data_IF_276729359917
#
_entry.id   IF_276729359917
#
_cell.length_a   1.000
_cell.length_b   1.000
_cell.length_c   1.000
_cell.angle_alpha   90.00
_cell.angle_beta   90.00
_cell.angle_gamma   90.00
#
_symmetry.space_group_name_H-M   'P 1'
#
loop_
_entity.id
_entity.type
_entity.pdbx_description
1 polymer ?
#
# COMPACT_ATOMS: atom_id res chain seq x y z
N UNK A 1 11.48 -3.18 9.82
CA UNK A 1 10.39 -3.32 10.16
C UNK A 1 9.82 -2.58 12.04
N UNK A 2 10.70 -2.21 12.59
CA UNK A 2 10.48 -1.31 14.15
C UNK A 2 10.16 0.23 13.87
N UNK A 3 10.76 0.75 12.86
CA UNK A 3 10.05 2.42 12.67
C UNK A 3 8.93 2.43 11.81
N UNK A 4 8.69 1.99 10.69
CA UNK A 4 7.33 2.49 10.20
C UNK A 4 6.13 1.80 10.89
N UNK A 5 6.33 0.41 11.34
CA UNK A 5 5.17 -0.47 12.54
C UNK A 5 4.85 0.62 13.74
N UNK A 6 6.85 1.59 14.13
CA UNK A 6 6.06 2.36 15.32
C UNK A 6 5.50 3.51 15.06
N UNK A 7 5.44 4.04 13.75
CA UNK A 7 4.92 5.38 12.94
C UNK A 7 3.69 4.99 12.72
N UNK A 8 2.77 3.81 12.06
CA UNK A 8 1.90 3.01 12.17
C UNK A 8 0.90 3.36 13.36
N UNK A 9 1.78 2.54 14.20
CA UNK A 9 1.15 1.89 15.50
C UNK A 9 0.80 3.80 16.02
N UNK A 10 1.54 4.62 16.24
CA UNK A 10 1.42 5.84 16.85
C UNK A 10 0.41 7.01 16.01
N UNK A 11 0.06 6.73 14.93
CA UNK A 11 -0.69 7.29 13.97
C UNK A 11 -1.91 6.80 14.53
N UNK A 12 -1.92 5.25 14.31
CA UNK A 12 -3.08 4.42 14.79
C UNK A 12 -3.55 5.10 16.10
N UNK A 13 -2.08 5.06 16.99
CA UNK A 13 -2.77 5.07 18.55
C UNK A 13 -3.63 6.81 18.82
N UNK A 14 -3.70 7.79 17.83
CA UNK A 14 -3.88 9.07 18.00
C UNK A 14 -5.15 8.76 17.77
N UNK A 15 -5.89 7.96 16.88
CA UNK A 15 -7.28 8.11 15.97
C UNK A 15 -7.83 6.62 16.90
N UNK A 16 -7.38 6.05 18.21
CA UNK A 16 -8.07 5.16 18.45
C UNK A 16 -9.10 4.56 18.89
N UNK A 17 -9.88 5.57 18.76
CA UNK A 17 -11.54 5.61 19.38
C UNK A 17 -12.75 5.35 17.86
N UNK A 18 -11.61 6.13 16.88
CA UNK A 18 -12.60 6.04 15.21
C UNK A 18 -12.40 4.49 14.69
N UNK A 19 -10.57 4.31 15.21
CA UNK A 19 -10.30 3.08 14.69
C UNK A 19 -11.50 1.84 15.46
N UNK A 20 -11.62 1.79 16.58
CA UNK A 20 -11.97 1.15 17.43
C UNK A 20 -13.65 0.52 16.89
N UNK A 21 -14.35 2.27 16.59
CA UNK A 21 -15.58 2.09 16.00
C UNK A 21 -15.78 1.57 14.56
N UNK A 22 -15.09 1.96 14.05
CA UNK A 22 -14.86 1.64 12.45
C UNK A 22 -14.31 -0.42 12.31
N UNK A 23 -13.64 -0.52 13.15
CA UNK A 23 -13.59 -2.47 13.39
C UNK A 23 -14.69 -2.68 13.85
N UNK A 24 -15.36 -2.16 14.63
CA UNK A 24 -16.35 -2.69 14.92
C UNK A 24 -18.06 -2.36 14.80
N UNK A 25 -18.07 -1.73 14.08
CA UNK A 25 -18.86 -1.42 12.30
C UNK A 25 -18.65 -2.70 11.43
N UNK A 26 -17.13 -2.53 10.85
CA UNK A 26 -17.31 -4.11 10.29
C UNK A 26 -17.46 -4.93 10.51
N UNK A 27 -17.68 -5.46 11.80
CA UNK A 27 -18.16 -6.66 12.47
C UNK A 27 -19.45 -6.83 12.69
N UNK A 28 -20.24 -5.46 12.74
CA UNK A 28 -21.36 -5.49 13.38
C UNK A 28 -21.88 -5.60 11.50
N UNK A 29 -21.30 -5.33 10.31
CA UNK A 29 -22.04 -5.40 9.27
C UNK A 29 -21.77 -6.30 8.64
N UNK A 30 -20.92 -7.22 9.41
CA UNK A 30 -20.21 -8.78 8.87
C UNK A 30 -21.51 -9.90 9.34
N UNK A 31 -22.40 -9.42 10.45
CA UNK A 31 -23.07 -10.47 11.50
C UNK A 31 -24.02 -9.54 10.88
N UNK A 32 -24.97 -8.57 10.83
CA UNK A 32 -25.97 -8.22 9.96
C UNK A 32 -26.21 -8.92 8.52
N UNK A 33 -25.10 -8.97 7.52
CA UNK A 33 -25.01 -9.94 6.39
C UNK A 33 -24.96 -11.36 6.36
N UNK A 34 -24.53 -11.98 7.70
CA UNK A 34 -24.50 -13.14 7.70
C UNK A 34 -26.23 -13.50 8.31
N UNK A 35 -26.86 -12.82 9.32
CA UNK A 35 -28.38 -12.79 9.53
C UNK A 35 -29.78 -12.77 8.01
N UNK A 36 -28.99 -11.38 6.84
CA UNK A 36 -29.74 -11.29 5.88
C UNK A 36 -30.01 -13.00 5.53
N UNK A 37 -28.20 -13.12 4.96
CA UNK A 37 -28.68 -14.42 4.23
C UNK A 37 -29.03 -16.16 5.23
N UNK A 38 -29.35 -15.86 6.79
CA UNK A 38 -29.63 -16.89 7.55
C UNK A 38 -31.52 -16.61 6.70
N UNK A 39 -31.69 -15.67 7.24
CA UNK A 39 -33.41 -14.81 6.97
C UNK A 39 -33.80 -15.08 5.44
N UNK A 40 -32.60 -15.18 4.60
CA UNK A 40 -33.52 -15.71 3.03
C UNK A 40 -33.41 -17.21 3.37
N UNK A 41 -32.28 -17.49 3.32
CA UNK A 41 -32.14 -19.50 3.51
C UNK A 41 -33.42 -19.68 3.95
N UNK A 42 -34.09 -19.10 5.04
CA UNK A 42 -35.33 -19.90 5.81
C UNK A 42 -36.13 -19.50 5.32
N UNK A 43 -36.70 -18.60 4.55
CA UNK A 43 -37.93 -17.86 3.56
C UNK A 43 -38.10 -18.82 2.75
N UNK A 44 -36.48 -19.51 1.98
CA UNK A 44 -36.73 -19.96 0.76
C UNK A 44 -36.55 -21.66 0.96
N UNK A 45 -36.56 -22.03 2.39
CA UNK A 45 -36.55 -23.50 2.78
C UNK A 45 -37.79 -23.59 3.13
N UNK A 46 -38.18 -22.91 3.87
CA UNK A 46 -39.81 -22.61 4.33
C UNK A 46 -40.83 -22.00 3.95
N UNK A 47 -40.58 -21.95 3.10
CA UNK A 47 -42.07 -20.64 2.39
C UNK A 47 -43.37 -20.17 3.37
N UNK A 48 -43.73 -21.51 3.96
CA UNK A 48 -44.98 -21.43 5.08
C UNK A 48 -44.52 -20.35 6.13
N UNK A 49 -43.18 -20.55 6.51
CA UNK A 49 -42.61 -19.76 7.89
C UNK A 49 -42.36 -18.64 7.34
N UNK A 50 -42.38 -18.05 6.02
CA UNK A 50 -42.41 -16.23 5.65
C UNK A 50 -43.57 -15.69 6.01
N UNK A 51 -43.73 -15.30 7.50
CA UNK A 51 -44.13 -14.21 8.10
C UNK A 51 -43.75 -12.71 8.14
N UNK A 52 -44.74 -12.15 7.94
CA UNK A 52 -44.28 -10.33 8.22
C UNK A 52 -43.09 -10.11 9.30
N UNK A 53 -42.86 -10.81 10.36
CA UNK A 53 -42.29 -10.70 11.23
C UNK A 53 -40.70 -11.02 10.88
N UNK A 54 -40.53 -12.06 10.10
CA UNK A 54 -39.31 -12.33 8.96
C UNK A 54 -39.12 -11.34 7.79
N UNK A 55 -39.88 -10.35 7.34
CA UNK A 55 -39.72 -9.75 6.85
C UNK A 55 -39.50 -7.99 7.28
N UNK A 56 -39.60 -8.04 8.37
CA UNK A 56 -39.24 -7.14 9.17
C UNK A 56 -37.67 -6.81 9.61
N UNK A 57 -37.59 -8.55 10.45
CA UNK A 57 -36.05 -9.04 10.50
C UNK A 57 -34.70 -8.63 9.67
N UNK A 58 -35.40 -9.22 8.30
CA UNK A 58 -34.65 -8.86 7.00
C UNK A 58 -34.48 -7.27 6.87
N UNK A 59 -35.10 -6.75 6.72
CA UNK A 59 -35.31 -5.21 6.69
C UNK A 59 -34.46 -4.44 7.84
N UNK A 60 -35.03 -4.25 8.78
CA UNK A 60 -33.73 -4.17 10.18
C UNK A 60 -32.49 -4.63 9.83
N UNK A 61 -32.28 -5.92 9.44
CA UNK A 61 -30.72 -6.31 9.13
C UNK A 61 -30.24 -5.41 7.50
N UNK A 62 -30.73 -5.42 6.85
CA UNK A 62 -30.37 -4.81 5.53
C UNK A 62 -30.27 -2.97 5.93
N UNK A 63 -30.69 -2.49 6.67
CA UNK A 63 -30.69 -0.86 7.43
C UNK A 63 -29.22 -1.19 7.95
N UNK A 64 -28.99 -1.86 8.94
CA UNK A 64 -27.71 -2.39 9.96
C UNK A 64 -27.00 -2.05 8.89
N UNK A 65 -26.70 -3.09 7.84
CA UNK A 65 -25.54 -3.26 7.06
C UNK A 65 -25.40 -2.40 6.22
N UNK A 66 -26.50 -1.25 5.80
CA UNK A 66 -26.31 -0.16 5.21
C UNK A 66 -25.50 0.70 5.97
N UNK A 67 -25.99 1.17 7.06
CA UNK A 67 -25.51 1.86 7.87
C UNK A 67 -24.15 2.08 8.47
N UNK A 68 -23.65 0.53 8.62
CA UNK A 68 -22.07 0.15 9.31
C UNK A 68 -21.05 -0.08 7.80
N UNK A 69 -22.02 -0.33 6.75
CA UNK A 69 -20.81 -0.36 5.51
C UNK A 69 -20.93 1.32 5.22
N UNK A 70 -21.71 2.21 5.20
CA UNK A 70 -21.13 3.89 4.66
C UNK A 70 -20.36 4.13 6.17
N UNK A 71 -20.71 4.04 7.32
CA UNK A 71 -19.94 4.64 8.32
C UNK A 71 -18.15 4.28 8.32
N UNK A 72 -18.13 2.49 8.29
CA UNK A 72 -16.93 2.05 7.85
C UNK A 72 -16.11 3.37 7.00
N UNK A 73 -17.04 2.84 5.83
CA UNK A 73 -15.97 3.74 4.67
C UNK A 73 -15.99 5.29 4.48
N UNK A 74 -16.44 6.13 5.54
CA UNK A 74 -16.06 7.40 5.66
C UNK A 74 -15.02 7.43 6.82
N UNK A 75 -14.95 6.73 7.91
CA UNK A 75 -14.25 6.64 8.81
C UNK A 75 -12.74 6.19 8.26
N UNK A 76 -12.76 5.04 7.44
CA UNK A 76 -11.27 4.47 6.69
C UNK A 76 -11.23 5.36 5.70
N UNK A 77 -11.74 6.04 5.00
CA UNK A 77 -11.18 7.24 4.32
C UNK A 77 -10.26 8.31 4.51
N UNK A 78 -11.48 8.87 5.56
CA UNK A 78 -10.90 10.18 6.47
C UNK A 78 -9.36 9.53 7.30
N UNK A 79 -8.96 8.11 7.79
CA UNK A 79 -8.24 7.72 8.52
C UNK A 79 -6.90 7.51 7.51
N UNK A 80 -7.47 7.26 6.07
CA UNK A 80 -6.26 7.04 5.02
C UNK A 80 -5.62 8.04 4.40
N UNK A 81 -6.34 9.01 4.73
CA UNK A 81 -6.13 10.63 3.82
C UNK A 81 -5.31 10.82 5.18
N UNK A 82 -5.87 11.23 6.00
CA UNK A 82 -4.94 11.27 7.38
C UNK A 82 -3.54 10.77 7.49
N UNK A 83 -3.75 9.82 7.74
CA UNK A 83 -1.92 8.82 7.18
C UNK A 83 -1.01 9.21 6.49
N UNK A 84 -2.23 9.50 4.99
CA UNK A 84 -1.30 9.99 3.79
C UNK A 84 -0.29 11.44 3.54
N UNK A 85 -1.73 11.89 4.85
CA UNK A 85 -0.84 13.39 4.89
C UNK A 85 0.59 13.42 6.13
N UNK A 86 0.10 12.87 6.94
CA UNK A 86 0.78 12.59 8.03
C UNK A 86 2.46 12.30 7.90
N UNK A 87 2.02 10.72 6.97
CA UNK A 87 3.23 10.35 6.18
C UNK A 87 3.92 11.25 5.43
N UNK A 88 3.35 11.59 4.40
CA UNK A 88 4.00 12.92 3.90
C UNK A 88 4.94 13.98 4.55
N UNK A 89 4.35 14.55 5.34
CA UNK A 89 4.39 15.09 6.19
C UNK A 89 6.09 15.35 6.89
N UNK A 90 5.52 13.96 7.55
CA UNK A 90 7.27 13.26 8.27
C UNK A 90 8.13 13.53 7.50
N UNK A 91 7.81 12.26 6.37
CA UNK A 91 9.34 12.50 5.17
C UNK A 91 9.68 13.83 4.81
N UNK A 92 8.98 14.74 4.70
CA UNK A 92 9.38 16.03 4.44
C UNK A 92 10.50 16.33 4.83
N UNK A 93 9.81 17.18 6.55
CA UNK A 93 10.59 17.70 7.55
C UNK A 93 11.74 16.70 7.44
N UNK A 94 11.73 15.17 7.47
CA UNK A 94 13.32 14.90 7.92
C UNK A 94 14.08 14.81 6.74
N UNK A 95 13.67 14.85 5.04
CA UNK A 95 14.83 15.57 4.47
C UNK A 95 14.53 16.76 4.45
N UNK A 96 14.15 17.96 4.68
CA UNK A 96 14.39 19.01 5.28
C UNK A 96 15.58 19.05 6.36
N UNK A 97 15.39 18.29 7.49
CA UNK A 97 15.73 18.49 8.75
C UNK A 97 17.50 17.77 8.29
N UNK A 98 17.61 16.72 7.19
CA UNK A 98 19.04 16.13 6.74
C UNK A 98 20.19 17.73 6.43
N UNK A 99 21.65 16.92 6.52
CA UNK A 99 22.33 17.50 5.87
C UNK A 99 22.53 17.37 4.48
N UNK A 100 23.14 18.43 3.72
CA UNK A 100 22.98 18.75 2.40
C UNK A 100 22.92 18.06 1.72
N UNK A 101 24.91 17.32 1.95
CA UNK A 101 25.64 15.79 1.60
C UNK A 101 24.64 14.71 1.56
N UNK A 102 24.28 14.58 2.49
CA UNK A 102 23.12 13.26 2.70
C UNK A 102 22.22 13.21 1.78
N UNK A 103 21.27 13.90 1.16
CA UNK A 103 19.78 14.24 0.71
C UNK A 103 20.88 14.47 -0.88
N UNK A 104 21.91 14.66 -0.94
CA UNK A 104 22.74 14.52 -2.67
C UNK A 104 23.15 13.12 -2.81
N UNK A 105 23.65 11.93 -1.80
CA UNK A 105 23.94 10.67 -1.49
C UNK A 105 22.53 10.06 -1.90
N UNK A 106 21.53 10.07 -1.45
CA UNK A 106 20.44 9.16 -1.28
C UNK A 106 19.79 9.97 -2.41
N UNK A 107 20.27 11.25 -3.01
CA UNK A 107 19.23 11.29 -4.14
C UNK A 107 17.73 11.47 -4.33
N UNK A 108 17.17 12.35 -5.16
CA UNK A 108 15.54 13.02 -5.35
C UNK A 108 14.64 11.67 -5.75
N UNK A 109 15.49 10.93 -6.60
CA UNK A 109 14.37 9.15 -6.92
C UNK A 109 13.44 8.47 -6.01
N UNK A 110 14.83 7.83 -5.17
CA UNK A 110 13.86 7.44 -3.95
C UNK A 110 13.05 8.38 -2.92
N UNK A 111 13.51 9.53 -2.69
CA UNK A 111 12.21 10.46 -1.90
C UNK A 111 10.71 10.30 -2.57
N UNK A 112 11.33 10.37 -4.01
CA UNK A 112 10.16 10.68 -4.66
C UNK A 112 9.07 10.07 -4.96
N UNK A 113 9.79 8.71 -5.02
CA UNK A 113 8.98 7.29 -5.40
C UNK A 113 8.64 7.12 -3.66
N UNK A 114 9.22 7.69 -2.59
CA UNK A 114 8.23 7.21 -1.39
C UNK A 114 7.32 8.57 -1.10
N UNK A 115 7.31 9.71 -1.66
CA UNK A 115 6.29 10.25 -1.47
C UNK A 115 4.87 10.16 -1.99
N UNK A 116 5.30 9.60 -3.64
CA UNK A 116 4.23 9.78 -4.29
C UNK A 116 3.51 8.19 -4.11
N UNK A 117 4.17 6.89 -4.98
CA UNK A 117 3.86 5.79 -5.17
C UNK A 117 4.09 5.00 -3.65
N UNK A 118 4.71 4.64 -2.96
CA UNK A 118 4.74 4.18 -1.76
C UNK A 118 3.76 4.53 -0.24
N UNK A 119 3.39 6.05 -0.64
CA UNK A 119 2.64 6.89 0.32
C UNK A 119 1.00 6.56 0.14
N UNK A 120 0.73 6.22 -1.34
CA UNK A 120 -0.17 5.75 -1.94
C UNK A 120 -0.26 4.04 -1.52
N UNK A 121 0.43 3.49 -1.61
CA UNK A 121 -0.21 1.85 -1.53
C UNK A 121 -0.13 1.75 0.22
N UNK A 122 0.59 2.64 0.84
CA UNK A 122 0.39 2.75 2.59
C UNK A 122 -0.92 2.96 2.56
N UNK A 123 -1.57 4.20 1.91
CA UNK A 123 -2.80 4.77 1.96
C UNK A 123 -4.14 3.83 1.76
N UNK A 124 -3.19 2.82 0.58
CA UNK A 124 -4.39 2.29 0.06
C UNK A 124 -4.81 0.77 1.23
N UNK A 125 -3.69 0.35 1.79
CA UNK A 125 -3.85 -0.82 2.74
C UNK A 125 -5.30 -0.08 3.84
N UNK A 126 -5.27 1.23 3.98
CA UNK A 126 -6.99 1.67 4.90
C UNK A 126 -7.63 1.29 4.57
N UNK A 127 -8.00 1.13 2.66
CA UNK A 127 -9.34 0.96 2.46
C UNK A 127 -9.08 -0.63 2.32
N UNK A 128 -8.11 -1.65 2.19
CA UNK A 128 -8.26 -2.78 1.88
C UNK A 128 -8.42 -3.29 3.44
N UNK A 129 -8.13 -2.39 4.75
CA UNK A 129 -8.35 -3.09 5.97
C UNK A 129 -10.14 -3.94 6.37
N UNK A 130 -10.88 -2.75 6.29
CA UNK A 130 -12.36 -2.60 6.39
C UNK A 130 -12.69 -3.66 5.29
N UNK A 131 -12.68 -3.96 4.36
CA UNK A 131 -12.86 -4.91 3.20
C UNK A 131 -12.79 -6.14 3.97
N UNK A 132 -11.01 -6.50 4.17
CA UNK A 132 -11.10 -7.35 4.53
C UNK A 132 -11.70 -7.90 6.45
N UNK A 133 -11.74 -6.60 7.04
CA UNK A 133 -12.36 -8.14 7.91
C UNK A 133 -14.21 -7.92 8.02
N UNK A 134 -14.68 -6.79 7.16
CA UNK A 134 -16.08 -6.75 6.49
C UNK A 134 -15.81 -8.66 6.09
N UNK A 135 -15.48 -8.78 4.85
CA UNK A 135 -15.56 -9.83 4.08
C UNK A 135 -15.35 -11.26 5.35
N UNK A 136 -14.13 -11.23 6.29
CA UNK A 136 -13.87 -12.09 6.73
C UNK A 136 -15.25 -12.03 7.74
N UNK A 137 -15.51 -11.37 8.70
CA UNK A 137 -16.67 -11.43 9.67
C UNK A 137 -17.65 -12.21 8.49
N UNK A 138 -18.27 -12.12 7.21
CA UNK A 138 -19.04 -12.41 6.59
C UNK A 138 -18.85 -13.88 6.34
N UNK A 139 -17.59 -14.45 6.23
CA UNK A 139 -17.14 -15.97 5.50
C UNK A 139 -16.99 -16.62 6.93
N UNK A 140 -16.32 -16.13 7.82
CA UNK A 140 -16.45 -16.64 9.03
C UNK A 140 -18.13 -16.75 9.64
N UNK A 141 -18.76 -15.83 9.82
CA UNK A 141 -20.35 -16.24 9.92
C UNK A 141 -20.94 -16.88 9.01
N UNK A 142 -20.95 -17.01 7.80
CA UNK A 142 -21.62 -17.89 6.85
C UNK A 142 -20.83 -19.71 7.14
N UNK A 143 -19.79 -19.56 7.98
CA UNK A 143 -19.09 -20.63 7.82
C UNK A 143 -19.69 -21.22 9.42
N UNK A 144 -20.01 -20.56 10.08
CA UNK A 144 -20.93 -21.02 11.40
C UNK A 144 -21.91 -21.60 11.17
N UNK A 145 -22.58 -20.45 10.31
CA UNK A 145 -24.24 -20.77 10.18
C UNK A 145 -24.42 -22.39 9.23
N UNK A 146 -23.26 -22.78 8.69
CA UNK A 146 -23.11 -23.97 7.68
C UNK A 146 -22.97 -24.98 8.68
N UNK A 147 -21.81 -24.86 9.81
CA UNK A 147 -21.79 -25.86 11.07
C UNK A 147 -22.97 -26.02 11.62
N UNK A 148 -23.69 -25.08 11.99
CA UNK A 148 -24.93 -25.67 13.02
C UNK A 148 -26.36 -26.00 11.76
N UNK A 149 -26.23 -25.37 10.44
CA UNK A 149 -26.77 -26.41 9.57
C UNK A 149 -26.64 -27.60 9.07
N UNK A 150 -25.20 -28.20 8.48
CA UNK A 150 -24.70 -28.99 8.84
C UNK A 150 -23.32 -29.14 8.95
N UNK A 151 -22.76 -30.13 10.07
CA UNK A 151 -21.31 -30.17 10.14
C UNK A 151 -20.60 -30.73 9.32
N UNK A 152 -21.05 -32.10 8.23
CA UNK A 152 -19.94 -32.51 7.17
C UNK A 152 -20.08 -31.27 5.53
N UNK A 153 -21.00 -30.65 5.63
CA UNK A 153 -21.00 -29.39 4.67
C UNK A 153 -20.00 -28.45 5.29
N UNK A 154 -19.89 -28.22 6.30
CA UNK A 154 -18.92 -27.17 6.79
C UNK A 154 -17.95 -27.75 6.76
N UNK A 155 -17.04 -28.68 7.09
CA UNK A 155 -15.86 -29.36 6.85
C UNK A 155 -15.50 -29.41 5.39
N UNK A 156 -16.15 -29.72 4.95
CA UNK A 156 -16.22 -29.69 2.87
C UNK A 156 -15.93 -28.24 2.42
N UNK A 157 -16.56 -27.56 3.15
CA UNK A 157 -16.14 -26.01 3.03
C UNK A 157 -14.69 -25.07 3.38
N UNK A 158 -14.39 -25.67 4.79
CA UNK A 158 -13.33 -25.03 4.80
C UNK A 158 -11.81 -26.07 4.60
N UNK A 159 -12.20 -27.52 3.81
CA UNK A 159 -11.47 -28.35 3.32
C UNK A 159 -11.09 -27.30 1.85
N UNK A 160 -12.04 -27.52 1.05
CA UNK A 160 -12.23 -26.25 0.04
C UNK A 160 -11.36 -25.14 -0.07
N UNK A 161 -11.13 -24.08 1.20
CA UNK A 161 -10.72 -23.06 1.15
C UNK A 161 -9.62 -23.44 1.83
N UNK A 162 -9.13 -24.74 2.70
CA UNK A 162 -7.72 -24.93 3.00
C UNK A 162 -6.55 -25.20 1.56
N UNK A 163 -7.44 -26.43 0.96
CA UNK A 163 -6.66 -26.38 -0.64
C UNK A 163 -6.43 -25.16 -1.32
N UNK A 164 -7.62 -24.61 -1.73
CA UNK A 164 -7.54 -23.23 -2.48
C UNK A 164 -6.51 -22.37 -1.84
N UNK A 165 -6.17 -22.23 -0.69
CA UNK A 165 -5.30 -21.42 -0.01
C UNK A 165 -3.73 -21.80 -0.31
N UNK A 166 -3.64 -23.44 0.02
CA UNK A 166 -2.19 -23.91 -0.44
C UNK A 166 -1.66 -23.68 -2.01
N UNK A 167 -2.77 -23.67 -3.14
CA UNK A 167 -2.52 -23.73 -4.16
C UNK A 167 -2.42 -21.81 -4.37
N UNK A 168 -2.78 -20.86 -3.72
CA UNK A 168 -3.00 -19.84 -3.76
C UNK A 168 -1.12 -19.39 -3.46
N UNK A 169 -0.74 -19.98 -2.78
CA UNK A 169 0.40 -19.40 -1.51
C UNK A 169 1.31 -19.94 -2.32
N UNK A 170 1.48 -20.95 -3.53
CA UNK A 170 2.70 -21.47 -4.30
C UNK A 170 2.92 -20.09 -5.06
N UNK A 171 1.70 -19.13 -5.71
CA UNK A 171 2.06 -17.92 -6.86
C UNK A 171 2.52 -16.76 -5.82
N UNK A 172 1.87 -16.72 -4.96
CA UNK A 172 2.43 -15.02 -3.86
C UNK A 172 3.70 -15.21 -3.48
N UNK A 173 3.93 -16.25 -3.27
CA UNK A 173 5.82 -15.75 -3.09
C UNK A 173 6.82 -14.94 -4.25
N UNK A 174 6.09 -15.88 -5.33
CA UNK A 174 6.82 -15.39 -6.50
C UNK A 174 6.39 -13.47 -6.77
N UNK A 175 4.93 -13.62 -7.00
CA UNK A 175 4.70 -12.44 -7.23
C UNK A 175 4.80 -11.09 -6.10
N UNK A 176 4.91 -11.52 -5.10
CA UNK A 176 5.76 -10.37 -4.04
C UNK A 176 6.99 -10.29 -4.57
N UNK A 177 7.93 -11.30 -5.10
CA UNK A 177 9.63 -10.70 -5.28
C UNK A 177 9.28 -10.15 -6.70
N UNK A 178 8.27 -10.45 -7.81
CA UNK A 178 8.15 -9.57 -8.87
C UNK A 178 7.83 -8.15 -8.52
N UNK A 179 6.92 -8.16 -7.56
CA UNK A 179 6.15 -6.39 -6.61
C UNK A 179 7.50 -5.87 -6.07
N UNK A 180 8.75 -6.24 -5.92
CA UNK A 180 9.91 -5.87 -5.12
C UNK A 180 10.66 -5.37 -6.46
N UNK A 181 11.20 -6.01 -7.32
CA UNK A 181 11.70 -5.59 -8.83
C UNK A 181 11.34 -4.96 -9.36
N UNK A 182 9.63 -5.08 -9.30
CA UNK A 182 9.08 -3.95 -10.39
C UNK A 182 9.06 -2.50 -9.12
N UNK A 183 9.40 -2.05 -8.12
CA UNK A 183 9.36 -1.11 -7.26
C UNK A 183 10.70 -0.24 -7.69
N UNK A 184 11.88 -1.70 -7.76
CA UNK A 184 13.24 -0.84 -8.10
C UNK A 184 13.19 -0.53 -9.31
N UNK A 185 12.67 -1.00 -10.39
CA UNK A 185 12.72 -0.53 -11.86
C UNK A 185 11.97 0.65 -11.96
N UNK A 186 10.74 0.77 -10.66
CA UNK A 186 10.17 1.98 -10.46
C UNK A 186 11.22 3.38 -10.28
N UNK A 187 12.10 3.24 -9.35
CA UNK A 187 12.63 3.66 -9.21
C UNK A 187 14.19 4.81 -9.88
N UNK A 188 14.19 3.43 -10.72
CA UNK A 188 15.09 3.64 -11.98
C UNK A 188 14.33 4.33 -12.98
N UNK A 189 12.97 4.36 -12.92
CA UNK A 189 12.07 5.04 -14.30
C UNK A 189 12.22 6.72 -13.57
N UNK A 190 11.66 6.84 -12.41
CA UNK A 190 11.45 8.28 -12.02
C UNK A 190 12.87 9.03 -12.08
N UNK A 191 14.24 8.73 -12.12
CA UNK A 191 15.39 8.70 -12.06
C UNK A 191 15.59 9.27 -14.09
N UNK A 192 14.80 8.61 -14.48
CA UNK A 192 15.04 8.86 -16.40
C UNK A 192 14.05 9.89 -16.26
N UNK A 193 12.79 9.54 -15.61
CA UNK A 193 11.95 10.83 -15.80
C UNK A 193 12.75 12.23 -14.98
N UNK A 194 13.14 12.62 -14.20
CA UNK A 194 13.91 13.60 -13.84
C UNK A 194 14.95 13.75 -14.65
N UNK A 195 16.43 13.07 -15.42
CA UNK A 195 16.85 13.48 -16.38
C UNK A 195 16.04 13.57 -17.81
N UNK A 196 14.93 13.18 -18.15
CA UNK A 196 14.25 14.28 -19.16
C UNK A 196 13.86 15.39 -19.03
N UNK A 197 13.14 15.96 -17.79
CA UNK A 197 12.84 17.42 -17.60
C UNK A 197 14.60 17.98 -17.55
N UNK A 198 15.42 17.84 -16.54
CA UNK A 198 16.26 18.61 -16.36
C UNK A 198 16.92 18.59 -17.37
N UNK A 199 16.98 17.70 -18.69
CA UNK A 199 17.82 18.08 -20.01
C UNK A 199 16.99 18.13 -21.04
N UNK A 200 15.72 18.88 -20.56
CA UNK A 200 15.02 18.62 -22.16
C UNK A 200 15.10 19.76 -23.30
N UNK A 201 16.42 20.77 -22.55
CA UNK A 201 16.89 21.98 -23.51
C UNK A 201 17.89 21.06 -24.50
N UNK A 202 18.95 20.56 -24.02
CA UNK A 202 19.68 19.33 -24.61
C UNK A 202 19.16 18.61 -25.41
N UNK A 203 17.98 17.91 -24.85
CA UNK A 203 17.21 16.44 -26.23
C UNK A 203 16.43 16.88 -26.94
N UNK A 204 16.16 18.89 -26.61
CA UNK A 204 15.53 19.34 -28.07
C UNK A 204 16.64 20.02 -28.71
N UNK A 205 18.03 19.98 -28.63
CA UNK A 205 19.05 20.29 -29.39
C UNK A 205 19.52 19.54 -30.40
N UNK A 206 19.37 18.36 -30.02
CA UNK A 206 19.67 16.61 -30.50
C UNK A 206 19.08 16.04 -30.72
N UNK A 207 17.81 15.77 -31.65
CA UNK A 207 16.97 14.68 -32.18
C UNK A 207 17.52 13.25 -31.89
N UNK A 208 18.69 12.90 -32.44
CA UNK A 208 19.11 12.05 -32.59
C UNK A 208 19.38 11.17 -30.93
N UNK A 209 19.95 11.71 -30.09
CA UNK A 209 20.01 11.85 -28.93
C UNK A 209 18.78 11.51 -28.01
N UNK A 210 18.33 12.50 -28.48
CA UNK A 210 16.56 12.08 -27.81
C UNK A 210 16.08 10.88 -27.86
N UNK A 211 15.68 10.08 -29.02
CA UNK A 211 15.33 9.68 -29.59
C UNK A 211 16.15 8.18 -29.16
N UNK A 212 17.26 7.99 -29.37
CA UNK A 212 18.23 7.41 -27.93
C UNK A 212 17.93 7.10 -26.86
N UNK A 213 17.75 8.10 -26.14
CA UNK A 213 17.11 8.33 -24.77
C UNK A 213 15.89 7.25 -24.50
N UNK A 214 14.81 8.46 -24.93
CA UNK A 214 13.32 8.30 -24.78
C UNK A 214 13.23 6.73 -25.51
N UNK A 215 13.63 6.20 -26.70
CA UNK A 215 13.53 4.60 -26.93
C UNK A 215 14.46 3.42 -26.96
N UNK A 216 15.28 4.35 -26.34
CA UNK A 216 16.55 2.88 -25.85
C UNK A 216 16.28 3.03 -24.07
N UNK A 217 16.83 4.32 -23.29
CA UNK A 217 17.18 4.50 -21.51
C UNK A 217 15.68 4.36 -20.89
N UNK A 218 14.75 5.24 -21.42
CA UNK A 218 13.48 5.45 -21.14
C UNK A 218 12.83 4.28 -21.26
N UNK A 219 12.29 3.82 -22.62
CA UNK A 219 11.90 3.12 -22.61
C UNK A 219 11.81 1.47 -21.86
N UNK A 220 13.49 1.46 -22.14
CA UNK A 220 13.80 -0.28 -21.79
C UNK A 220 13.32 0.36 -19.95
N UNK A 221 13.05 1.21 -19.37
CA UNK A 221 12.93 1.38 -18.02
C UNK A 221 11.40 1.05 -18.01
N UNK A 222 10.04 1.91 -18.83
CA UNK A 222 8.99 1.60 -18.75
C UNK A 222 8.73 0.55 -19.16
N UNK A 223 9.41 -0.76 -20.00
CA UNK A 223 9.17 -2.01 -20.40
C UNK A 223 9.30 -2.95 -18.97
N UNK A 224 10.52 -2.86 -17.93
CA UNK A 224 10.93 -3.20 -17.09
C UNK A 224 9.69 -3.08 -16.08
N UNK A 225 9.07 -2.36 -15.62
CA UNK A 225 8.26 -1.53 -14.37
C UNK A 225 7.46 -2.77 -15.34
N UNK A 226 6.50 -2.41 -16.55
CA UNK A 226 5.51 -3.07 -17.09
C UNK A 226 6.02 -4.57 -17.06
N UNK A 227 6.69 -4.95 -17.63
CA UNK A 227 6.83 -6.60 -17.41
C UNK A 227 6.88 -7.13 -15.96
N UNK A 228 7.59 -6.53 -14.82
CA UNK A 228 7.47 -6.77 -13.82
C UNK A 228 6.15 -7.02 -13.10
N UNK A 229 5.41 -5.73 -13.31
CA UNK A 229 3.80 -5.72 -12.54
C UNK A 229 3.03 -6.65 -13.11
N UNK A 230 3.06 -6.85 -14.24
CA UNK A 230 2.44 -8.19 -15.72
C UNK A 230 2.41 -9.11 -14.98
N UNK A 231 3.76 -9.92 -15.04
CA UNK A 231 3.98 -11.09 -14.19
C UNK A 231 3.08 -11.32 -13.16
N UNK A 232 3.49 -9.99 -11.88
CA UNK A 232 2.90 -10.00 -10.24
C UNK A 232 1.17 -9.84 -10.13
N UNK A 233 0.69 -9.33 -11.25
CA UNK A 233 -0.63 -10.03 -11.26
C UNK A 233 -1.43 -10.75 -12.18
N UNK A 234 -0.78 -10.99 -13.23
CA UNK A 234 -0.93 -12.34 -13.92
C UNK A 234 -1.14 -12.93 -12.87
N UNK A 235 0.32 -13.64 -12.48
CA UNK A 235 0.08 -14.61 -10.69
C UNK A 235 -1.17 -14.71 -9.58
N UNK A 236 -1.42 -13.49 -9.10
CA UNK A 236 -2.46 -13.11 -8.34
C UNK A 236 -3.59 -13.43 -9.19
N UNK A 237 -3.74 -12.92 -10.69
CA UNK A 237 -5.39 -13.47 -11.52
C UNK A 237 -5.62 -14.97 -11.26
N UNK A 238 -4.42 -15.79 -11.83
CA UNK A 238 -4.46 -17.32 -11.31
C UNK A 238 -4.70 -17.86 -10.49
N UNK A 239 -3.90 -17.23 -9.19
CA UNK A 239 -4.21 -17.89 -7.61
C UNK A 239 -6.17 -17.43 -7.47
N UNK A 240 -6.35 -16.51 -7.48
CA UNK A 240 -7.37 -16.24 -7.83
C UNK A 240 -8.68 -16.90 -8.32
N UNK A 241 -8.40 -17.02 -10.06
CA UNK A 241 -9.37 -17.95 -10.20
C UNK A 241 -9.27 -19.46 -10.07
N UNK A 242 -7.88 -20.18 -9.83
CA UNK A 242 -8.10 -21.32 -8.49
C UNK A 242 -8.16 -21.64 -7.57
N UNK A 243 -8.59 -20.16 -7.26
CA UNK A 243 -9.85 -20.40 -5.92
C UNK A 243 -11.26 -20.36 -6.38
N UNK A 244 -11.37 -19.49 -7.36
CA UNK A 244 -13.01 -19.24 -8.10
C UNK A 244 -13.38 -20.44 -8.07
N UNK A 245 -12.89 -21.50 -9.03
CA UNK A 245 -12.56 -22.96 -10.06
C UNK A 245 -13.07 -23.91 -8.95
N UNK A 246 -12.50 -24.00 -7.66
CA UNK A 246 -12.58 -24.97 -6.69
C UNK A 246 -14.04 -24.72 -5.57
N UNK A 247 -14.38 -23.58 -5.47
CA UNK A 247 -15.71 -22.88 -5.11
C UNK A 247 -16.51 -23.41 -5.78
N UNK A 248 -16.86 -23.15 -7.35
CA UNK A 248 -17.26 -24.00 -8.07
C UNK A 248 -17.84 -25.32 -8.33
N UNK A 249 -16.27 -25.61 -8.19
CA UNK A 249 -16.53 -27.45 -7.62
C UNK A 249 -17.09 -28.60 -6.33
N UNK A 250 -17.03 -26.92 -5.39
CA UNK A 250 -17.19 -27.58 -4.16
C UNK A 250 -19.07 -26.72 -4.03
N UNK A 251 -19.47 -26.06 -4.96
CA UNK A 251 -20.98 -25.73 -5.13
C UNK A 251 -21.37 -26.85 -5.75
N UNK A 252 -20.91 -27.37 -6.47
CA UNK A 252 -21.32 -28.77 -7.45
C UNK A 252 -21.48 -29.89 -6.89
N UNK A 253 -20.10 -30.26 -6.09
CA UNK A 253 -20.79 -31.01 -5.59
C UNK A 253 -21.41 -31.27 -4.15
N UNK A 254 -21.96 -29.82 -3.59
CA UNK A 254 -22.99 -29.46 -2.25
C UNK A 254 -24.55 -29.50 -3.21
N UNK A 255 -24.54 -28.92 -4.42
CA UNK A 255 -25.89 -29.21 -4.61
C UNK A 255 -26.49 -30.42 -5.79
N UNK A 256 -25.43 -31.33 -5.69
CA UNK A 256 -25.20 -32.93 -6.66
C UNK A 256 -25.26 -33.69 -5.60
N UNK A 257 -24.88 -33.45 -4.15
CA UNK A 257 -24.46 -34.53 -3.06
C UNK A 257 -25.63 -35.45 -3.16
N UNK A 258 -27.31 -34.93 -2.73
CA UNK A 258 -28.66 -36.58 -2.73
C UNK A 258 -27.73 -37.22 -4.38
N UNK A 259 -27.59 -36.45 -5.04
CA UNK A 259 -27.81 -37.36 -6.46
C UNK A 259 -26.39 -38.71 -6.36
N UNK A 260 -25.54 -38.20 -5.47
CA UNK A 260 -24.08 -39.02 -4.97
C UNK A 260 -24.46 -39.94 -4.32
N UNK A 261 -26.21 -40.87 -3.72
CA UNK A 261 -26.49 -41.84 -2.75
C UNK A 261 -26.03 -41.11 -1.77
N UNK A 262 -26.08 -39.93 -0.79
CA UNK A 262 -25.76 -39.17 0.17
C UNK A 262 -27.21 -38.87 1.00
N UNK A 263 -28.24 -39.55 1.93
CA UNK A 263 -29.49 -39.00 2.56
C UNK A 263 -28.89 -37.52 2.88
N UNK A 264 -29.57 -36.53 2.31
CA UNK A 264 -30.01 -35.20 2.82
C UNK A 264 -31.13 -35.08 2.66
N UNK A 265 -31.63 -34.23 3.97
CA UNK A 265 -32.62 -33.28 3.99
C UNK A 265 -33.01 -32.87 2.80
N UNK A 266 -34.14 -32.33 1.95
CA UNK A 266 -33.73 -31.86 0.63
C UNK A 266 -34.11 -30.66 0.58
N UNK A 267 -35.08 -29.74 1.76
CA UNK A 267 -35.11 -28.51 2.40
C UNK A 267 -34.17 -27.92 2.66
N UNK A 268 -33.19 -28.55 3.17
CA UNK A 268 -31.85 -28.18 4.03
C UNK A 268 -30.49 -28.12 2.57
N UNK A 269 -31.25 -28.65 2.00
CA UNK A 269 -29.66 -28.34 0.33
C UNK A 269 -30.04 -27.10 -0.25
N UNK A 270 -31.30 -26.37 -0.37
CA UNK A 270 -31.28 -25.27 -0.96
C UNK A 270 -30.88 -23.70 0.30
N UNK A 271 -30.62 -24.29 1.24
CA UNK A 271 -29.94 -23.19 2.23
C UNK A 271 -28.61 -24.00 1.65
N UNK A 272 -28.15 -24.33 1.84
CA UNK A 272 -26.00 -24.58 1.73
C UNK A 272 -26.46 -23.66 0.72
N UNK A 273 -26.81 -23.96 -0.86
CA UNK A 273 -27.04 -23.06 -2.03
C UNK A 273 -26.38 -21.76 -1.76
N UNK A 274 -27.86 -21.43 -1.36
CA UNK A 274 -28.14 -19.98 -0.86
C UNK A 274 -26.67 -19.50 0.13
N UNK A 275 -25.86 -19.82 1.01
CA UNK A 275 -25.25 -19.69 1.90
C UNK A 275 -23.62 -19.54 1.08
N UNK A 276 -23.43 -20.60 0.09
CA UNK A 276 -22.68 -20.63 -0.53
C UNK A 276 -22.35 -19.56 -2.05
N UNK A 277 -23.42 -19.40 -2.36
CA UNK A 277 -23.58 -18.05 -3.64
C UNK A 277 -23.07 -16.77 -3.07
N UNK A 278 -24.06 -16.81 -1.70
CA UNK A 278 -23.99 -15.39 -1.29
C UNK A 278 -21.92 -15.24 -0.57
N UNK A 279 -21.34 -16.48 -0.29
CA UNK A 279 -20.09 -16.35 0.56
C UNK A 279 -18.96 -16.15 -0.95
N UNK A 280 -19.37 -16.12 -2.30
CA UNK A 280 -18.70 -16.03 -3.69
C UNK A 280 -18.02 -14.73 -3.31
N UNK A 281 -18.76 -13.59 -3.13
CA UNK A 281 -18.45 -12.22 -3.20
C UNK A 281 -17.41 -11.80 -2.52
N UNK A 282 -17.89 -12.02 -0.92
CA UNK A 282 -17.07 -11.94 0.24
C UNK A 282 -15.55 -12.88 0.39
N UNK A 283 -15.54 -13.83 -0.50
CA UNK A 283 -14.43 -14.65 -0.67
C UNK A 283 -13.52 -13.88 -1.48
N UNK A 284 -14.05 -14.02 -2.97
CA UNK A 284 -13.22 -12.89 -3.81
C UNK A 284 -13.08 -11.95 -3.42
N UNK A 285 -13.79 -10.75 -2.44
CA UNK A 285 -13.21 -9.55 -1.83
C UNK A 285 -11.89 -9.55 -1.14
N UNK A 286 -11.78 -11.36 -0.28
CA UNK A 286 -10.93 -11.17 0.25
C UNK A 286 -9.59 -11.60 -0.60
N UNK A 287 -9.19 -11.98 -1.26
CA UNK A 287 -8.53 -12.28 -2.46
C UNK A 287 -7.86 -11.16 -3.01
N UNK A 288 -8.74 -10.31 -3.11
CA UNK A 288 -8.34 -9.38 -4.17
C UNK A 288 -7.78 -8.41 -2.99
N UNK A 289 -7.89 -8.18 -2.17
CA UNK A 289 -6.94 -7.28 -1.30
C UNK A 289 -5.66 -8.00 -1.02
N UNK A 290 -5.26 -9.06 -0.73
CA UNK A 290 -4.04 -9.83 -1.14
C UNK A 290 -2.65 -8.78 -1.97
N UNK A 291 -2.94 -8.68 -3.41
CA UNK A 291 -1.83 -7.63 -3.83
C UNK A 291 -1.74 -6.30 -2.80
N UNK A 292 -2.55 -5.74 -2.53
CA UNK A 292 -2.68 -4.53 -1.88
C UNK A 292 -1.75 -4.73 -0.91
N UNK A 293 -2.14 -5.51 -0.01
CA UNK A 293 -1.32 -5.84 1.74
C UNK A 293 -0.26 -5.86 1.27
N UNK A 294 0.50 -6.61 -0.04
CA UNK A 294 1.48 -7.15 0.08
C UNK A 294 2.56 -5.72 -0.94
N UNK A 295 2.00 -5.36 -1.79
CA UNK A 295 2.18 -3.76 -2.07
C UNK A 295 2.59 -2.73 -1.11
N UNK A 296 1.62 -2.40 0.03
CA UNK A 296 1.70 -1.91 1.16
C UNK A 296 2.61 -2.34 2.08
N UNK A 297 2.98 -3.74 2.26
CA UNK A 297 4.20 -4.17 2.35
C UNK A 297 5.65 -3.87 2.28
N UNK A 298 5.61 -3.85 1.12
CA UNK A 298 6.75 -3.93 0.21
C UNK A 298 7.32 -2.07 0.38
N UNK A 299 6.27 -1.23 0.49
CA UNK A 299 6.08 0.26 0.15
C UNK A 299 6.50 0.81 1.60
N UNK A 300 6.27 -0.23 2.93
CA UNK A 300 6.55 -0.10 4.34
C UNK A 300 7.63 -0.33 4.31
N UNK A 301 8.74 -1.37 3.92
CA UNK A 301 9.69 -1.83 4.24
C UNK A 301 10.52 -0.64 3.43
N UNK A 302 10.24 -0.59 2.34
CA UNK A 302 11.21 0.99 1.56
C UNK A 302 11.56 2.20 2.40
N UNK A 303 10.03 2.64 2.72
CA UNK A 303 10.20 3.98 3.44
C UNK A 303 10.59 3.47 4.62
N UNK A 304 11.06 2.30 5.50
CA UNK A 304 11.44 2.23 6.60
C UNK A 304 12.74 2.14 6.34
N UNK A 305 13.75 1.85 5.58
CA UNK A 305 15.02 1.65 4.80
C UNK A 305 15.12 2.99 4.87
N UNK A 306 14.95 4.13 3.84
CA UNK A 306 14.77 5.62 3.11
C UNK A 306 14.86 6.20 4.77
N UNK A 307 13.79 5.85 6.01
CA UNK A 307 13.51 6.76 6.87
C UNK A 307 15.24 6.29 8.01
N UNK A 308 15.49 5.10 8.10
CA UNK A 308 16.84 4.73 8.68
C UNK A 308 17.72 5.23 8.09
N UNK A 309 18.06 5.36 6.42
CA UNK A 309 18.96 6.36 6.09
C UNK A 309 18.79 7.77 6.71
N UNK A 310 17.99 8.35 6.53
CA UNK A 310 17.77 9.80 7.20
C UNK A 310 18.01 9.87 8.82
N UNK A 311 17.57 8.79 9.35
CA UNK A 311 17.34 8.42 11.00
C UNK A 311 19.16 8.61 11.79
N UNK A 312 20.00 7.88 10.71
CA UNK A 312 21.59 7.26 11.44
C UNK A 312 22.80 8.86 10.89
N UNK A 313 21.79 9.81 10.08
CA UNK A 313 22.57 10.71 10.01
C UNK A 313 22.51 12.10 10.47
N UNK A 314 23.51 13.07 10.66
CA UNK A 314 23.22 14.16 11.63
C UNK A 314 22.27 14.96 11.55
N UNK A 315 21.53 15.24 12.20
CA UNK A 315 20.30 15.88 12.52
C UNK A 315 20.99 17.44 12.44
N UNK A 316 21.01 18.72 11.72
CA UNK A 316 20.89 19.83 11.64
C UNK A 316 20.18 20.65 12.80
N UNK A 317 20.73 21.49 14.01
CA UNK A 317 20.26 21.68 14.76
C UNK A 317 18.88 22.73 14.48
N UNK A 318 18.05 22.60 14.85
CA UNK A 318 16.86 23.27 14.52
C UNK A 318 17.78 25.05 14.51
N UNK A 319 17.04 25.71 13.48
CA UNK A 319 17.02 27.16 13.25
C UNK A 319 16.72 27.33 14.29
N UNK A 320 17.85 28.43 15.78
CA UNK A 320 17.44 29.20 16.96
C UNK A 320 16.21 30.17 16.52
N UNK A 321 14.68 29.96 16.78
CA UNK A 321 14.08 30.70 16.13
C UNK A 321 14.06 32.35 17.00
N UNK A 322 14.90 32.05 18.39
CA UNK A 322 15.46 33.28 18.75
C UNK A 322 16.80 34.00 18.66
N UNK A 323 17.52 33.54 17.58
CA UNK A 323 18.58 33.90 17.43
C UNK A 323 18.40 35.79 16.62
N UNK A 324 18.61 36.28 17.47
CA UNK A 324 18.70 37.59 17.29
C UNK A 324 19.26 37.94 16.09
N UNK A 325 18.38 38.73 15.02
CA UNK A 325 18.96 39.30 13.84
C UNK A 325 19.76 40.12 13.92
N UNK A 326 20.88 40.38 14.83
CA UNK A 326 22.23 41.19 15.18
C UNK A 326 22.94 41.55 14.00
N UNK A 327 22.92 42.59 13.44
CA UNK A 327 23.59 42.72 12.36
C UNK A 327 24.91 42.27 11.99
N UNK A 328 25.70 41.61 11.29
CA UNK A 328 26.98 41.10 11.40
C UNK A 328 27.79 42.14 11.01
N UNK A 329 28.70 42.09 11.99
CA UNK A 329 29.99 43.22 10.79
C UNK A 329 31.01 42.33 10.15
N UNK A 330 31.26 41.61 10.33
CA UNK A 330 32.47 40.36 9.47
C UNK A 330 32.25 39.37 9.67
N UNK A 331 32.23 38.56 8.42
CA UNK A 331 31.68 36.80 8.13
C UNK A 331 33.19 36.90 7.29
N UNK A 332 34.00 36.04 9.05
CA UNK A 332 35.35 35.55 8.33
C UNK A 332 35.36 33.96 7.83
N UNK A 333 35.63 33.17 6.82
CA UNK A 333 35.80 31.93 6.22
C UNK A 333 37.35 32.28 7.02
N UNK A 334 37.96 31.47 7.47
CA UNK A 334 39.34 30.77 7.70
C UNK A 334 40.09 29.31 7.81
N UNK A 335 40.48 29.26 6.85
CA UNK A 335 41.63 27.71 6.14
C UNK A 335 40.17 26.83 5.97
N UNK A 336 38.79 27.66 5.67
CA UNK A 336 38.10 26.80 5.07
C UNK A 336 38.37 25.81 3.72
N UNK A 337 38.00 24.36 4.17
CA UNK A 337 38.04 23.11 2.72
C UNK A 337 36.84 22.44 3.48
N UNK A 338 36.31 22.08 1.54
CA UNK A 338 35.40 21.22 1.57
C UNK A 338 36.08 20.42 0.88
N UNK A 339 35.48 18.85 1.23
CA UNK A 339 35.56 17.63 0.31
C UNK A 339 34.49 17.26 0.06
N UNK A 340 33.92 16.57 -1.49
CA UNK A 340 33.18 15.44 -1.64
C UNK A 340 33.37 14.27 -2.80
N UNK A 341 32.95 13.50 -2.92
CA UNK A 341 33.21 11.93 -3.21
C UNK A 341 32.55 12.46 -4.33
N UNK A 342 32.94 12.15 -5.89
CA UNK A 342 32.06 12.60 -7.21
C UNK A 342 32.45 10.74 -7.84
N UNK A 343 31.18 10.09 -7.35
CA UNK A 343 30.72 8.81 -7.82
C UNK A 343 31.40 8.10 -9.22
N UNK A 344 31.17 9.67 -9.98
CA UNK A 344 31.54 9.02 -11.47
C UNK A 344 32.76 8.69 -11.58
N UNK A 345 33.48 9.43 -10.72
CA UNK A 345 35.37 8.90 -11.34
C UNK A 345 36.13 8.79 -10.25
N UNK A 346 35.31 8.22 -9.20
CA UNK A 346 35.84 7.62 -8.08
C UNK A 346 37.29 8.53 -6.78
N UNK A 347 37.15 9.97 -7.48
CA UNK A 347 37.88 10.99 -7.13
C UNK A 347 37.21 11.81 -5.56
N UNK A 348 37.99 11.89 -5.14
CA UNK A 348 37.74 13.05 -3.75
C UNK A 348 38.04 14.54 -4.57
N UNK A 349 37.07 15.05 -4.67
CA UNK A 349 37.36 16.67 -5.22
C UNK A 349 37.20 17.29 -3.78
N UNK A 350 38.38 18.27 -3.94
CA UNK A 350 38.83 19.13 -2.51
C UNK A 350 38.50 21.04 -2.92
N UNK A 351 37.91 21.88 -2.58
CA UNK A 351 38.01 22.89 -2.52
C UNK A 351 38.75 23.71 -0.86
N UNK A 352 39.51 24.35 -1.63
CA UNK A 352 40.83 25.17 -0.09
C UNK A 352 41.91 24.75 -0.16
N UNK A 353 42.25 25.10 0.93
CA UNK A 353 41.95 25.81 1.93
C UNK A 353 41.28 27.12 1.66
N UNK A 354 40.19 27.91 2.22
CA UNK A 354 39.86 29.66 1.81
C UNK A 354 39.83 30.11 2.89
N UNK A 355 40.70 31.25 2.47
CA UNK A 355 40.93 32.36 3.69
C UNK A 355 39.94 33.88 2.88
N UNK A 356 38.50 34.23 3.53
CA UNK A 356 37.77 35.20 2.92
C UNK A 356 36.89 35.76 4.10
N UNK A 357 37.24 36.74 4.15
CA UNK A 357 36.71 38.17 4.94
C UNK A 357 35.69 38.80 4.31
N UNK A 358 34.38 39.01 4.68
CA UNK A 358 33.26 39.49 4.02
C UNK A 358 32.67 40.36 4.87
N UNK A 359 32.58 42.04 4.29
CA UNK A 359 31.78 43.00 5.11
C UNK A 359 30.55 42.79 4.79
N UNK A 360 29.45 43.68 5.64
CA UNK A 360 28.18 44.39 5.17
C UNK A 360 28.03 45.02 3.63
N UNK A 361 27.24 44.57 3.05
CA UNK A 361 27.00 46.17 1.61
C UNK A 361 28.33 45.75 0.97
N UNK A 362 29.20 44.70 0.86
CA UNK A 362 30.52 44.43 0.49
C UNK A 362 29.90 43.81 -1.11
N UNK A 363 30.23 43.81 -2.16
CA UNK A 363 30.03 42.62 -3.64
C UNK A 363 31.09 41.98 -3.74
N UNK A 364 30.91 41.00 -3.47
CA UNK A 364 31.97 39.56 -4.00
C UNK A 364 31.92 38.83 -5.23
N UNK A 365 32.71 38.62 -6.18
CA UNK A 365 32.45 38.22 -7.32
C UNK A 365 33.03 36.61 -6.73
N UNK A 366 32.70 35.63 -7.13
CA UNK A 366 33.48 34.50 -7.21
C UNK A 366 33.44 33.81 -8.66
N UNK A 367 35.24 33.94 -9.30
CA UNK A 367 35.09 33.69 -10.93
C UNK A 367 35.75 32.39 -10.88
N UNK A 368 35.68 31.28 -11.96
CA UNK A 368 36.57 30.34 -12.39
C UNK A 368 36.10 29.86 -13.46
N UNK A 369 36.80 28.52 -13.70
CA UNK A 369 36.29 27.70 -14.86
C UNK A 369 35.26 26.52 -14.48
N UNK A 370 34.76 25.96 -15.41
CA UNK A 370 33.73 24.92 -15.47
C UNK A 370 34.34 23.70 -14.41
N UNK A 371 33.64 23.45 -13.84
CA UNK A 371 34.10 22.47 -12.47
C UNK A 371 35.16 22.97 -11.40
N UNK A 372 35.47 24.21 -11.19
CA UNK A 372 36.37 24.90 -9.81
C UNK A 372 35.78 24.92 -8.76
N UNK A 373 34.59 24.63 -8.68
CA UNK A 373 34.09 24.33 -7.12
C UNK A 373 32.89 25.91 -6.82
N UNK A 374 32.90 26.31 -7.57
CA UNK A 374 32.44 28.14 -7.08
C UNK A 374 31.29 27.76 -6.76
N UNK A 375 30.34 26.51 -6.74
CA UNK A 375 29.15 26.51 -6.08
C UNK A 375 29.34 25.46 -5.02
N UNK A 376 30.62 25.71 -4.98
CA UNK A 376 31.00 24.74 -3.74
C UNK A 376 30.97 25.49 -2.60
#
# INVERSE_FOLDING_TARGET
MKHARRLIVALLKRSRGAFAIALAACVLNGASSVLLVATLSRALSEPQAADASLAWRFGLCAVIALVTRIVTGVLFARLSQDTMAQLREHVARRVAAAELQDVERIGAAPVQSVLTDDATNVSMLFFALPNLVMHGSIVFGCLGYLAWLSWPVCLLAVAAILVGSLGYHAGDKRAIAWLEDAGRSQDKLFGYLGALFSGAKELKLHQARSRQFVDGQLGAAIAEVRDHRRRAFSAYAIGVGWIVFLFYVFLGVAAFWPALGVRGDGPATSGYVVVFLFMLLPLDGLLNNVPTLNAARVSLERIEKLMAQFGALRTAPPPDENASHEPFDTLALRGVTHSYFHERDERMFRVGPIDLTLKPGELVFIVGGNGSGKTT
#
